data_IF_871916384276
#
_entry.id   IF_871916384276
#
_cell.length_a   1.000
_cell.length_b   1.000
_cell.length_c   1.000
_cell.angle_alpha   90.00
_cell.angle_beta   90.00
_cell.angle_gamma   90.00
#
_symmetry.space_group_name_H-M   'P 1'
#
loop_
_entity.id
_entity.type
_entity.pdbx_description
1 polymer ?
#
# COMPACT_ATOMS: atom_id res chain seq x y z
N UNK A 1 8.41 22.17 -10.07
CA UNK A 1 8.47 23.11 -10.29
C UNK A 1 7.49 24.51 -9.37
N UNK A 2 6.53 23.79 -9.04
CA UNK A 2 5.49 24.38 -7.40
C UNK A 2 6.76 25.02 -6.73
N UNK A 3 8.15 24.32 -6.22
CA UNK A 3 9.12 24.83 -5.26
C UNK A 3 9.55 26.39 -5.75
N UNK A 4 9.19 26.53 -7.13
CA UNK A 4 10.48 27.01 -7.85
C UNK A 4 9.78 28.60 -7.86
N UNK A 5 8.54 28.47 -7.63
CA UNK A 5 7.74 29.39 -8.03
C UNK A 5 6.94 30.03 -6.71
N UNK A 6 6.20 29.04 -6.12
CA UNK A 6 5.57 29.21 -4.91
C UNK A 6 6.70 29.35 -3.79
N UNK A 7 6.59 30.99 -3.66
CA UNK A 7 6.86 31.73 -2.22
C UNK A 7 6.52 31.06 -1.13
N UNK A 8 4.88 31.18 -0.73
CA UNK A 8 4.52 30.88 0.42
C UNK A 8 5.13 29.50 0.87
N UNK A 9 5.11 28.30 -0.15
CA UNK A 9 5.54 27.30 -0.04
C UNK A 9 7.34 26.76 0.16
N UNK A 10 7.69 27.72 0.21
CA UNK A 10 9.28 27.92 0.39
C UNK A 10 9.58 28.04 1.43
N UNK A 11 8.73 29.62 2.13
CA UNK A 11 9.14 29.92 3.34
C UNK A 11 8.21 28.91 4.66
N UNK A 12 7.40 28.45 4.15
CA UNK A 12 6.99 27.32 4.95
C UNK A 12 7.67 25.91 5.28
N UNK A 13 8.35 25.82 3.88
CA UNK A 13 9.44 24.57 4.44
C UNK A 13 10.28 25.48 4.83
N UNK A 14 10.86 26.95 5.43
CA UNK A 14 12.19 26.94 5.83
C UNK A 14 13.33 27.37 4.46
N UNK A 15 13.18 27.43 3.39
CA UNK A 15 13.78 27.99 2.18
C UNK A 15 13.83 29.65 2.30
N UNK A 16 14.71 30.21 2.37
CA UNK A 16 15.06 31.61 2.08
C UNK A 16 14.64 31.53 0.54
N UNK A 17 14.21 33.23 0.38
CA UNK A 17 13.98 33.59 -0.99
C UNK A 17 14.92 34.00 -2.24
N UNK A 18 16.17 33.77 -1.44
CA UNK A 18 17.32 34.07 -2.37
C UNK A 18 18.08 32.06 -2.58
N UNK A 19 17.88 31.81 -1.89
CA UNK A 19 18.58 30.34 -1.93
C UNK A 19 18.10 29.65 -3.42
N UNK A 20 19.14 28.95 -4.04
CA UNK A 20 18.86 28.29 -4.93
C UNK A 20 18.04 26.89 -4.87
N UNK A 21 16.87 26.91 -5.40
CA UNK A 21 16.13 25.62 -4.91
C UNK A 21 16.36 24.36 -5.54
N UNK A 22 16.96 23.08 -5.13
CA UNK A 22 17.02 21.92 -5.81
C UNK A 22 16.22 21.52 -6.81
N UNK A 23 16.30 20.99 -8.05
CA UNK A 23 15.62 20.37 -8.82
C UNK A 23 14.21 19.26 -8.42
N UNK A 24 13.05 19.60 -8.90
CA UNK A 24 12.16 18.43 -8.37
C UNK A 24 12.38 17.06 -8.24
N UNK A 25 13.32 16.56 -9.14
CA UNK A 25 14.08 15.22 -9.18
C UNK A 25 14.50 15.03 -7.17
N UNK A 26 15.59 16.06 -6.86
CA UNK A 26 16.25 15.81 -5.47
C UNK A 26 15.21 15.88 -4.91
N UNK A 27 14.25 16.83 -4.69
CA UNK A 27 13.21 16.67 -3.39
C UNK A 27 12.76 15.57 -3.61
N UNK A 28 11.75 14.86 -4.54
CA UNK A 28 11.35 13.88 -4.69
C UNK A 28 11.89 12.43 -4.13
N UNK A 29 13.10 12.62 -4.44
CA UNK A 29 14.20 11.59 -4.31
C UNK A 29 14.14 11.58 -2.86
N UNK A 30 14.97 13.25 -2.32
CA UNK A 30 15.16 12.75 -0.83
C UNK A 30 13.87 12.48 0.16
N UNK A 31 12.93 12.98 -0.26
CA UNK A 31 11.33 13.30 0.40
C UNK A 31 11.39 11.30 0.27
N UNK A 32 11.34 10.90 -0.55
CA UNK A 32 11.14 9.07 -0.96
C UNK A 32 12.38 8.57 0.49
N UNK A 33 13.70 8.86 0.33
CA UNK A 33 14.20 8.63 0.86
C UNK A 33 13.74 8.62 2.82
N UNK A 34 13.32 9.92 2.73
CA UNK A 34 13.58 9.81 4.30
C UNK A 34 12.24 9.34 4.80
N UNK A 35 10.95 9.65 3.70
CA UNK A 35 9.70 9.20 4.40
C UNK A 35 9.53 7.94 3.94
N UNK A 36 10.12 6.93 2.78
CA UNK A 36 9.43 5.82 2.66
C UNK A 36 9.32 4.52 3.59
N UNK A 37 10.39 4.56 4.54
CA UNK A 37 10.16 3.75 5.64
C UNK A 37 8.60 4.14 6.67
N UNK A 38 8.96 5.86 7.13
CA UNK A 38 8.13 5.89 8.02
C UNK A 38 6.98 6.13 7.37
N UNK A 39 6.46 6.28 6.34
CA UNK A 39 5.34 6.06 5.43
C UNK A 39 4.50 5.16 5.69
N UNK A 40 5.58 3.81 5.26
CA UNK A 40 4.48 2.45 5.29
C UNK A 40 3.77 1.88 6.59
N UNK A 41 5.05 2.50 7.65
CA UNK A 41 4.84 1.94 9.20
C UNK A 41 3.61 2.51 9.88
N UNK A 42 3.06 4.19 9.58
CA UNK A 42 2.65 4.89 10.14
C UNK A 42 1.20 4.40 9.01
N UNK A 43 1.10 4.17 8.14
CA UNK A 43 -0.25 4.00 7.40
C UNK A 43 -0.40 2.77 7.43
N UNK A 44 0.80 2.18 7.59
CA UNK A 44 0.46 0.20 8.31
C UNK A 44 -0.40 0.39 9.78
N UNK A 45 -0.25 0.78 10.78
CA UNK A 45 -0.44 1.08 11.68
C UNK A 45 -1.74 1.95 12.15
N UNK A 46 -2.10 2.76 11.24
CA UNK A 46 -3.19 4.00 11.59
C UNK A 46 -4.21 2.54 10.32
N UNK A 47 -4.25 2.11 9.44
CA UNK A 47 -4.61 1.47 8.76
C UNK A 47 -5.31 -0.02 9.62
N UNK A 48 -4.56 -0.79 10.71
CA UNK A 48 -4.68 -1.53 11.59
C UNK A 48 -5.40 -1.14 13.10
N UNK A 49 -5.48 -0.30 13.38
CA UNK A 49 -6.73 1.15 14.52
C UNK A 49 -7.55 1.07 14.03
N UNK A 50 -7.53 1.53 12.31
CA UNK A 50 -9.24 1.44 11.99
C UNK A 50 -9.86 0.11 11.69
N UNK A 51 -9.00 -0.95 11.46
CA UNK A 51 -9.64 -2.30 11.32
C UNK A 51 -10.29 -2.69 12.64
N UNK A 52 -9.17 -2.61 13.77
CA UNK A 52 -9.48 -2.89 14.96
C UNK A 52 -10.81 -2.41 15.89
N UNK A 53 -10.94 -1.02 14.93
CA UNK A 53 -12.04 0.46 15.74
C UNK A 53 -12.89 -0.14 15.08
N UNK A 54 -13.98 -0.99 13.75
CA UNK A 54 -14.43 -1.64 13.13
C UNK A 54 -14.45 -2.91 13.60
N UNK A 55 -14.01 -3.06 13.97
CA UNK A 55 -14.12 -5.20 14.78
C UNK A 55 -14.62 -4.42 16.18
N UNK A 56 -14.37 -4.13 17.12
CA UNK A 56 -14.75 -3.36 18.15
C UNK A 56 -16.39 -3.01 17.88
N UNK A 57 -16.72 -2.15 16.67
CA UNK A 57 -18.16 -1.76 16.93
C UNK A 57 -19.31 -2.87 16.09
N UNK A 58 -18.49 -4.00 15.73
CA UNK A 58 -18.94 -5.04 14.71
C UNK A 58 -19.64 -4.23 13.29
N UNK A 59 -18.99 -3.36 12.95
CA UNK A 59 -19.44 -2.91 11.87
C UNK A 59 -18.56 -3.63 10.56
N UNK A 60 -18.09 -4.88 10.92
CA UNK A 60 -17.31 -5.16 10.03
C UNK A 60 -18.25 -7.11 9.68
N UNK A 61 -18.48 -7.49 8.25
CA UNK A 61 -18.95 -8.64 7.99
C UNK A 61 -17.37 -9.43 7.40
N UNK A 62 -16.83 -10.25 8.01
CA UNK A 62 -16.03 -10.89 7.90
C UNK A 62 -16.59 -11.80 6.87
N UNK A 63 -17.61 -12.06 6.69
CA UNK A 63 -17.97 -13.48 5.63
C UNK A 63 -17.33 -13.07 4.44
N UNK A 64 -17.39 -11.98 3.78
CA UNK A 64 -16.33 -12.22 2.34
C UNK A 64 -15.33 -10.63 2.17
N UNK A 65 -14.55 -10.75 1.93
CA UNK A 65 -13.55 -9.61 1.65
C UNK A 65 -13.13 -9.38 -0.13
N UNK A 66 -13.82 -8.05 -0.21
CA UNK A 66 -13.50 -7.58 -1.55
C UNK A 66 -12.31 -6.50 -1.68
N UNK A 67 -11.79 -6.76 -2.44
CA UNK A 67 -10.33 -5.87 -2.96
C UNK A 67 -10.50 -5.44 -4.46
N UNK A 68 -11.40 -4.26 -4.56
CA UNK A 68 -10.94 -3.86 -6.25
C UNK A 68 -9.79 -3.10 -6.10
N UNK A 69 -8.59 -3.64 -7.22
CA UNK A 69 -7.75 -3.47 -7.52
C UNK A 69 -7.62 -2.43 -9.45
N UNK A 70 -8.71 -2.29 -9.66
CA UNK A 70 -8.36 -1.41 -10.56
C UNK A 70 -7.57 -0.48 -11.19
N UNK A 71 -7.02 -0.06 -10.11
CA UNK A 71 -5.86 1.07 -10.33
C UNK A 71 -4.70 0.72 -10.03
N UNK A 72 -4.40 -0.61 -9.42
CA UNK A 72 -3.31 -1.12 -9.47
C UNK A 72 -2.34 -1.75 -10.57
N UNK A 73 -1.80 -1.44 -11.21
CA UNK A 73 -0.88 -1.92 -12.15
C UNK A 73 -0.28 -3.26 -11.42
N UNK A 74 -0.69 -4.38 -12.47
CA UNK A 74 -0.19 -5.88 -11.11
C UNK A 74 1.32 -5.76 -11.71
N UNK A 75 2.42 -5.53 -11.22
CA UNK A 75 3.65 -6.02 -11.17
C UNK A 75 3.68 -7.72 -11.46
N UNK A 76 3.39 -8.26 -12.22
CA UNK A 76 3.06 -10.04 -12.09
C UNK A 76 4.86 -10.35 -12.65
N UNK A 77 5.75 -9.89 -12.02
CA UNK A 77 7.10 -10.15 -12.65
C UNK A 77 7.29 -12.06 -11.61
N UNK A 78 7.17 -13.13 -12.44
CA UNK A 78 7.44 -14.54 -12.05
C UNK A 78 8.88 -14.80 -11.31
N UNK A 79 9.88 -13.39 -11.45
CA UNK A 79 11.13 -14.15 -10.80
C UNK A 79 11.93 -13.40 -9.99
N UNK A 80 10.38 -12.28 -9.25
CA UNK A 80 10.90 -11.56 -8.20
C UNK A 80 10.22 -11.86 -6.96
N UNK A 81 10.10 -12.92 -6.16
CA UNK A 81 9.66 -13.25 -4.77
C UNK A 81 10.20 -12.60 -4.18
N UNK A 82 9.44 -11.90 -3.02
CA UNK A 82 10.53 -11.39 -1.79
C UNK A 82 9.64 -12.69 -0.71
N UNK A 83 10.36 -12.96 0.13
CA UNK A 83 9.64 -14.11 1.13
C UNK A 83 9.77 -12.44 2.24
N UNK A 84 8.17 -12.95 2.42
CA UNK A 84 7.99 -11.96 3.97
C UNK A 84 7.21 -13.55 4.66
N UNK A 85 7.83 -13.58 5.62
CA UNK A 85 6.75 -14.05 6.91
C UNK A 85 5.36 -13.39 7.12
N UNK A 86 3.71 -14.12 6.34
CA UNK A 86 2.88 -13.60 6.20
C UNK A 86 2.10 -14.14 7.48
N UNK A 87 1.18 -13.49 8.46
CA UNK A 87 0.33 -14.32 9.55
C UNK A 87 -0.08 -15.44 8.49
N UNK A 88 -0.66 -16.32 9.43
CA UNK A 88 -0.88 -18.01 9.28
C UNK A 88 -2.47 -17.57 8.28
N UNK A 89 -3.05 -16.93 8.47
CA UNK A 89 -4.49 -16.39 8.07
C UNK A 89 -4.23 -16.94 6.37
N UNK A 90 -3.42 -15.85 5.78
CA UNK A 90 -3.22 -15.87 4.15
C UNK A 90 -3.12 -17.57 3.96
N UNK A 91 -2.47 -17.93 4.49
CA UNK A 91 -1.90 -19.49 3.85
C UNK A 91 -3.29 -20.31 3.75
N UNK A 92 -4.07 -19.55 4.99
CA UNK A 92 -5.73 -20.28 5.04
C UNK A 92 -6.45 -20.33 3.76
N UNK A 93 -6.64 -18.99 3.59
CA UNK A 93 -7.19 -18.45 2.29
C UNK A 93 -6.91 -18.91 0.93
N UNK A 94 -5.54 -19.50 0.79
CA UNK A 94 -5.07 -19.98 -0.12
C UNK A 94 -5.78 -20.98 -0.51
N UNK A 95 -5.36 -21.99 0.65
CA UNK A 95 -5.95 -23.70 0.47
C UNK A 95 -7.66 -24.08 -0.26
N UNK A 96 -7.93 -22.91 0.81
CA UNK A 96 -9.60 -22.68 0.45
C UNK A 96 -9.72 -22.22 -1.30
N UNK A 97 -9.30 -21.27 -1.80
CA UNK A 97 -9.29 -21.10 -3.07
C UNK A 97 -8.70 -22.23 -3.58
N UNK A 98 -7.47 -22.91 -3.25
CA UNK A 98 -7.56 -24.00 -4.76
C UNK A 98 -8.50 -24.98 -4.38
N UNK A 99 -8.82 -25.04 -3.35
CA UNK A 99 -10.06 -26.34 -2.97
C UNK A 99 -10.97 -25.91 -3.93
N UNK A 100 -11.12 -24.96 -4.21
CA UNK A 100 -12.69 -24.28 -4.84
C UNK A 100 -12.24 -24.13 -6.49
N UNK A 101 -10.88 -24.01 -6.99
CA UNK A 101 -10.66 -24.38 -8.29
C UNK A 101 -10.29 -25.76 -8.48
N UNK A 102 -10.24 -26.74 -8.28
CA UNK A 102 -9.72 -28.07 -7.95
C UNK A 102 -11.46 -28.48 -7.78
N UNK A 103 -12.26 -27.93 -7.25
CA UNK A 103 -14.03 -28.69 -7.74
C UNK A 103 -14.57 -28.11 -8.61
N UNK A 104 -14.08 -26.73 -8.90
CA UNK A 104 -15.10 -26.48 -9.92
C UNK A 104 -14.15 -26.79 -11.45
N UNK A 105 -12.80 -27.49 -11.24
CA UNK A 105 -12.47 -28.23 -12.71
C UNK A 105 -13.23 -29.49 -12.57
N UNK A 106 -13.06 -29.85 -11.46
CA UNK A 106 -14.18 -31.55 -11.46
C UNK A 106 -15.04 -31.58 -11.22
N UNK A 107 -15.90 -30.64 -11.21
CA UNK A 107 -17.72 -30.49 -11.59
C UNK A 107 -17.54 -30.04 -13.29
N UNK A 108 -16.33 -29.43 -14.10
CA UNK A 108 -16.70 -29.38 -15.54
C UNK A 108 -16.12 -30.75 -16.52
N UNK A 109 -15.98 -31.88 -15.75
CA UNK A 109 -15.19 -32.68 -16.46
C UNK A 109 -16.12 -34.24 -16.32
N UNK A 110 -17.16 -33.98 -15.71
CA UNK A 110 -18.31 -34.39 -15.51
C UNK A 110 -19.47 -33.77 -16.25
#
# INVERSE_FOLDING_TARGET
>A
ENLKYNNLYRWFIGYELNEKVPDHSTYSQNYKRKFCKLEKDLLQTVFDKVIDLLINWNCLDMTAVYIDSTHTKAYANKKKHHKETVKIEAKKYQKELDLEIALKVYKKKI
#
